data_IF_810515201229
#
_entry.id   IF_810515201229
#
_cell.length_a   1.000
_cell.length_b   1.000
_cell.length_c   1.000
_cell.angle_alpha   90.00
_cell.angle_beta   90.00
_cell.angle_gamma   90.00
#
_symmetry.space_group_name_H-M   'P 1'
#
loop_
_entity.id
_entity.type
_entity.pdbx_description
1 polymer ?
#
# COMPACT_ATOMS: atom_id res chain seq x y z
N UNK A 1 31.06 -26.43 27.17
CA UNK A 1 30.57 -25.22 26.90
C UNK A 1 28.84 -25.10 26.68
N UNK A 2 28.06 -25.20 28.04
CA UNK A 2 26.55 -25.05 27.85
C UNK A 2 26.10 -23.77 26.92
N UNK A 3 25.43 -24.00 25.96
CA UNK A 3 24.54 -22.82 25.69
C UNK A 3 22.77 -23.27 25.53
N UNK A 4 22.29 -22.52 26.29
CA UNK A 4 20.42 -22.74 26.24
C UNK A 4 20.16 -21.96 25.44
N UNK A 5 19.63 -22.90 24.50
CA UNK A 5 18.77 -22.57 23.23
C UNK A 5 17.01 -22.44 24.07
N UNK A 6 16.22 -20.88 24.04
CA UNK A 6 15.26 -20.37 24.11
C UNK A 6 14.95 -19.90 22.98
N UNK A 7 13.11 -20.76 22.40
CA UNK A 7 12.65 -20.59 21.88
C UNK A 7 11.40 -19.62 22.33
N UNK A 8 11.31 -17.92 21.85
CA UNK A 8 10.11 -17.45 22.37
C UNK A 8 9.01 -17.31 21.04
N UNK A 9 7.78 -17.73 21.33
CA UNK A 9 7.14 -17.44 20.07
C UNK A 9 6.48 -15.93 20.13
N UNK A 10 6.10 -15.58 18.83
CA UNK A 10 5.50 -14.28 18.89
C UNK A 10 4.30 -14.12 19.62
N UNK A 11 4.19 -13.14 20.78
CA UNK A 11 2.63 -12.79 20.89
C UNK A 11 1.63 -12.23 20.31
N UNK A 12 0.58 -12.10 20.37
CA UNK A 12 -0.69 -10.94 19.36
C UNK A 12 -0.82 -9.98 20.31
N UNK A 13 -0.26 -9.69 21.78
CA UNK A 13 -0.46 -8.42 22.30
C UNK A 13 0.81 -7.95 22.64
N UNK A 14 0.70 -6.63 22.41
CA UNK A 14 2.15 -6.22 23.17
C UNK A 14 2.23 -6.17 24.20
N UNK A 15 3.68 -6.62 24.80
CA UNK A 15 4.17 -6.81 26.07
C UNK A 15 5.05 -5.71 26.49
N UNK A 16 4.58 -5.06 28.12
CA UNK A 16 5.11 -4.06 28.22
C UNK A 16 6.68 -4.38 29.58
N UNK A 17 7.77 -4.32 29.04
CA UNK A 17 8.63 -4.34 30.47
C UNK A 17 8.98 -3.38 31.31
N UNK A 18 8.33 -3.33 32.74
CA UNK A 18 8.68 -2.43 33.40
C UNK A 18 8.00 -0.83 33.46
N UNK A 19 6.79 -1.27 32.46
CA UNK A 19 5.82 0.35 31.78
C UNK A 19 6.37 0.45 30.15
N UNK A 20 7.67 0.47 30.10
CA UNK A 20 7.87 0.85 28.65
C UNK A 20 7.74 -0.58 27.43
N UNK A 21 6.82 -0.47 26.68
CA UNK A 21 7.59 -1.13 24.87
C UNK A 21 8.49 -1.00 24.45
N UNK A 22 8.92 -2.36 24.04
CA UNK A 22 10.09 -2.90 23.09
C UNK A 22 9.53 -3.35 22.00
N UNK A 23 10.40 -3.10 20.62
CA UNK A 23 10.23 -3.64 19.72
C UNK A 23 11.63 -4.29 19.23
N UNK A 24 11.67 -5.40 18.89
CA UNK A 24 12.56 -6.09 18.53
C UNK A 24 13.20 -5.59 16.56
N UNK A 25 13.74 -4.81 16.46
CA UNK A 25 14.40 -4.52 15.01
C UNK A 25 15.58 -5.58 15.10
N UNK A 26 15.79 -5.92 14.01
CA UNK A 26 16.55 -6.93 13.45
C UNK A 26 17.51 -7.35 15.32
N UNK A 27 18.56 -7.57 15.08
CA UNK A 27 18.53 -7.69 16.44
C UNK A 27 18.96 -6.68 17.74
N UNK A 28 18.42 -6.07 18.03
CA UNK A 28 18.25 -4.71 18.69
C UNK A 28 17.12 -4.60 19.35
N UNK A 29 16.45 -4.62 20.11
CA UNK A 29 15.43 -4.02 21.21
C UNK A 29 15.73 -2.52 21.34
N UNK A 30 14.32 -2.15 20.71
CA UNK A 30 14.77 -1.11 20.52
C UNK A 30 13.52 -0.36 21.42
N UNK A 31 13.50 0.51 22.37
CA UNK A 31 12.51 1.75 23.55
C UNK A 31 11.42 2.07 22.02
N UNK A 32 10.19 1.93 22.18
CA UNK A 32 8.95 2.40 21.35
C UNK A 32 8.50 3.51 22.68
N UNK A 33 8.62 4.65 22.03
CA UNK A 33 7.80 5.54 22.84
C UNK A 33 6.45 6.07 22.08
N UNK A 34 6.44 6.30 20.80
CA UNK A 34 5.52 6.97 19.85
C UNK A 34 4.35 6.31 19.33
N UNK A 35 3.12 6.83 20.14
CA UNK A 35 1.98 6.47 19.86
C UNK A 35 1.46 5.45 18.42
N UNK A 36 1.89 6.10 17.47
CA UNK A 36 2.11 6.25 16.12
C UNK A 36 3.15 4.47 16.19
N UNK A 37 3.99 4.19 16.24
CA UNK A 37 4.88 3.09 16.41
C UNK A 37 3.72 1.89 17.10
N UNK A 38 3.75 2.58 18.54
CA UNK A 38 2.84 0.98 19.47
C UNK A 38 1.93 0.54 18.89
N UNK A 39 0.49 1.85 17.72
CA UNK A 39 -0.04 1.16 17.07
C UNK A 39 0.02 0.81 16.21
N UNK A 40 1.15 0.74 15.02
CA UNK A 40 1.66 -0.31 14.19
C UNK A 40 1.85 -1.34 14.58
N UNK A 41 2.34 -1.65 15.83
CA UNK A 41 3.34 -2.81 16.99
C UNK A 41 1.65 -3.59 17.16
N UNK A 42 0.23 -3.14 17.44
CA UNK A 42 -0.86 -3.74 17.75
C UNK A 42 -1.05 -3.97 16.36
N UNK A 43 -0.93 -3.29 15.49
CA UNK A 43 -1.96 -3.70 14.07
C UNK A 43 -1.06 -4.99 13.46
N UNK A 44 0.24 -5.25 13.87
CA UNK A 44 1.36 -6.16 13.43
C UNK A 44 0.59 -7.39 14.03
N UNK A 45 1.00 -7.32 15.63
CA UNK A 45 0.73 -8.62 16.63
C UNK A 45 -0.74 -9.59 16.58
N UNK A 46 -2.02 -7.92 16.00
CA UNK A 46 -2.73 -8.78 16.17
C UNK A 46 -3.69 -8.90 14.86
N UNK A 47 -2.58 -9.51 13.75
CA UNK A 47 -2.75 -9.79 12.79
C UNK A 47 -4.38 -8.89 11.63
N UNK A 48 -4.52 -7.65 12.20
CA UNK A 48 -5.38 -7.03 12.15
C UNK A 48 -5.53 -6.47 10.50
N UNK A 49 -6.23 -6.71 9.72
CA UNK A 49 -6.21 -6.23 8.10
C UNK A 49 -7.25 -5.08 7.89
N UNK A 50 -6.77 -3.96 7.96
CA UNK A 50 -7.34 -2.74 8.01
C UNK A 50 -8.15 -2.55 6.79
N UNK A 51 -7.74 -2.56 5.67
CA UNK A 51 -8.27 -2.68 4.46
C UNK A 51 -9.74 -3.82 4.65
N UNK A 52 -9.97 -4.96 5.22
CA UNK A 52 -10.92 -5.43 5.51
C UNK A 52 -12.20 -4.64 6.65
N UNK A 53 -11.83 -3.34 6.97
CA UNK A 53 -12.71 -2.56 7.66
C UNK A 53 -13.95 -2.29 7.06
N UNK A 54 -15.45 -2.47 7.68
CA UNK A 54 -16.63 -2.60 6.75
C UNK A 54 -16.98 -1.47 6.88
N UNK A 55 -17.93 -0.92 6.25
CA UNK A 55 -18.54 0.40 5.90
C UNK A 55 -19.79 0.04 5.57
N UNK A 56 -20.85 -0.12 6.62
CA UNK A 56 -21.75 -0.66 6.31
C UNK A 56 -23.16 0.34 5.65
N UNK A 57 -22.68 1.49 5.38
CA UNK A 57 -23.48 2.43 5.09
C UNK A 57 -22.66 3.08 3.81
N UNK A 58 -21.78 2.81 3.24
CA UNK A 58 -21.30 2.73 1.62
C UNK A 58 -22.09 1.67 1.06
N UNK A 59 -22.51 2.23 0.29
CA UNK A 59 -23.16 1.59 -1.42
C UNK A 59 -22.47 1.90 -2.85
N UNK A 60 -23.42 1.33 -3.61
CA UNK A 60 -22.85 1.46 -4.80
C UNK A 60 -22.90 2.28 -5.48
N UNK A 61 -23.66 3.67 -5.18
CA UNK A 61 -23.78 4.87 -5.35
C UNK A 61 -22.46 5.77 -4.76
N UNK A 62 -21.60 5.12 -3.79
CA UNK A 62 -20.45 5.88 -3.22
C UNK A 62 -19.25 5.51 -4.07
N UNK A 63 -19.42 4.17 -4.99
CA UNK A 63 -18.30 4.04 -6.13
C UNK A 63 -18.87 4.72 -7.21
N UNK A 64 -17.32 4.56 -8.08
CA UNK A 64 -17.65 5.08 -9.59
C UNK A 64 -17.86 4.23 -10.12
N UNK A 65 -18.59 3.41 -11.05
CA UNK A 65 -18.85 2.64 -12.02
C UNK A 65 -18.27 2.27 -13.47
N UNK A 66 -17.55 3.61 -13.51
CA UNK A 66 -16.10 3.76 -14.75
C UNK A 66 -14.87 2.65 -14.15
N UNK A 67 -14.81 2.77 -13.03
CA UNK A 67 -13.68 2.12 -12.61
C UNK A 67 -13.95 0.33 -12.63
N UNK A 68 -15.29 0.42 -12.10
CA UNK A 68 -15.54 -1.35 -12.28
C UNK A 68 -15.95 -1.84 -13.54
N UNK A 69 -16.25 -1.06 -14.27
CA UNK A 69 -15.86 -1.42 -16.15
C UNK A 69 -14.37 -1.52 -16.44
N UNK A 70 -13.84 -0.75 -15.63
CA UNK A 70 -12.27 -0.39 -16.15
C UNK A 70 -11.28 -1.93 -15.54
N UNK A 71 -11.95 -2.14 -13.98
CA UNK A 71 -11.15 -3.18 -13.62
C UNK A 71 -11.54 -4.47 -13.91
N UNK A 72 -13.19 -4.45 -14.86
CA UNK A 72 -13.34 -5.84 -15.89
C UNK A 72 -12.76 -6.11 -17.03
N UNK A 73 -12.40 -4.93 -17.65
CA UNK A 73 -11.50 -5.41 -18.95
C UNK A 73 -10.22 -5.32 -18.55
N UNK A 74 -9.56 -5.18 -17.43
CA UNK A 74 -7.87 -5.81 -17.32
C UNK A 74 -7.73 -6.84 -16.68
N UNK A 75 -8.68 -7.11 -16.11
CA UNK A 75 -8.84 -8.73 -15.28
C UNK A 75 -8.63 -9.62 -17.32
N UNK A 76 -10.02 -9.53 -17.63
CA UNK A 76 -10.37 -9.63 -18.93
C UNK A 76 -8.99 -9.74 -20.05
N UNK A 77 -8.23 -8.58 -19.80
CA UNK A 77 -6.67 -8.54 -20.86
C UNK A 77 -5.84 -9.01 -20.09
N UNK A 78 -5.82 -9.23 -18.92
CA UNK A 78 -4.65 -10.24 -18.06
C UNK A 78 -4.35 -11.64 -18.73
N UNK A 79 -6.00 -12.38 -18.48
CA UNK A 79 -6.46 -13.56 -18.20
C UNK A 79 -7.76 -13.50 -20.11
N UNK A 80 -7.82 -14.17 -21.09
CA UNK A 80 -8.30 -14.71 -21.72
C UNK A 80 -9.77 -15.41 -20.86
N UNK A 81 -10.74 -15.13 -20.97
CA UNK A 81 -11.71 -15.87 -20.06
C UNK A 81 -11.70 -15.85 -18.80
N UNK A 82 -11.49 -14.63 -18.03
CA UNK A 82 -11.71 -13.73 -16.62
C UNK A 82 -12.83 -14.24 -16.05
N UNK A 83 -13.43 -14.79 -14.83
CA UNK A 83 -14.74 -14.88 -14.56
C UNK A 83 -15.18 -13.74 -14.38
N UNK A 84 -14.70 -12.19 -14.04
CA UNK A 84 -14.77 -10.95 -13.94
C UNK A 84 -15.69 -10.95 -15.17
N UNK A 85 -15.60 -11.07 -16.67
CA UNK A 85 -16.49 -10.79 -17.59
C UNK A 85 -17.26 -10.91 -17.85
N UNK A 86 -18.17 -11.77 -16.92
CA UNK A 86 -19.50 -12.32 -17.24
C UNK A 86 -20.21 -11.77 -15.81
N UNK A 87 -19.52 -12.14 -14.87
CA UNK A 87 -19.96 -11.93 -13.52
C UNK A 87 -21.22 -10.63 -13.23
N UNK A 88 -22.10 -10.71 -12.59
CA UNK A 88 -22.99 -9.52 -12.22
C UNK A 88 -21.96 -8.70 -11.18
N UNK A 89 -22.42 -7.21 -10.59
CA UNK A 89 -20.88 -5.84 -9.88
C UNK A 89 -21.17 -7.14 -8.54
N UNK A 90 -22.50 -7.45 -8.58
CA UNK A 90 -22.46 -7.83 -6.78
C UNK A 90 -21.36 -9.38 -6.45
N UNK A 91 -21.21 -10.21 -7.96
CA UNK A 91 -20.64 -11.35 -7.86
C UNK A 91 -19.19 -11.12 -7.96
N UNK A 92 -18.85 -9.85 -8.74
CA UNK A 92 -17.14 -9.28 -9.05
C UNK A 92 -17.14 -8.66 -7.33
N UNK A 93 -18.11 -8.02 -6.90
CA UNK A 93 -17.44 -7.59 -5.70
C UNK A 93 -17.10 -8.54 -4.20
N UNK A 94 -18.12 -9.61 -4.24
CA UNK A 94 -17.63 -10.84 -3.42
C UNK A 94 -16.47 -11.37 -3.36
N UNK A 95 -16.69 -11.76 -5.31
CA UNK A 95 -15.03 -12.34 -5.89
C UNK A 95 -14.14 -11.82 -5.41
N UNK A 96 -13.95 -10.41 -5.66
CA UNK A 96 -12.74 -9.44 -5.83
C UNK A 96 -12.42 -9.19 -4.00
N UNK A 97 -13.67 -9.80 -2.71
CA UNK A 97 -13.25 -9.55 -1.57
C UNK A 97 -13.46 -7.98 -1.53
N UNK A 98 -14.10 -7.19 -2.39
CA UNK A 98 -14.21 -5.76 -1.92
C UNK A 98 -15.73 -5.83 -1.28
N UNK A 99 -16.29 -6.66 -0.81
CA UNK A 99 -17.79 -6.45 0.06
C UNK A 99 -17.25 -7.90 0.75
N UNK A 100 -17.38 -7.38 2.19
CA UNK A 100 -17.69 -8.47 2.97
C UNK A 100 -18.24 -8.79 3.90
N UNK A 101 -18.53 -9.58 4.77
CA UNK A 101 -19.96 -10.48 5.57
C UNK A 101 -19.16 -10.63 7.44
N UNK A 102 -18.82 -9.74 7.79
CA UNK A 102 -18.16 -10.68 9.29
C UNK A 102 -19.56 -11.10 10.11
N UNK A 103 -19.04 -13.04 9.90
CA UNK A 103 -20.06 -13.57 10.67
C UNK A 103 -20.14 -13.36 12.13
N UNK A 104 -19.32 -13.16 13.18
CA UNK A 104 -19.05 -12.86 14.03
C UNK A 104 -20.31 -11.68 14.37
N UNK A 105 -20.21 -10.71 14.09
CA UNK A 105 -21.13 -9.30 14.54
C UNK A 105 -22.72 -9.26 13.24
N UNK A 106 -22.61 -10.45 12.31
CA UNK A 106 -23.48 -10.43 11.53
C UNK A 106 -23.35 -8.98 10.36
N UNK A 107 -22.40 -8.19 10.50
CA UNK A 107 -22.12 -6.93 9.59
C UNK A 107 -21.67 -7.21 8.30
N UNK A 108 -22.30 -6.83 7.71
CA UNK A 108 -21.76 -6.78 5.68
C UNK A 108 -22.24 -5.73 5.01
N UNK A 109 -21.48 -5.25 4.51
CA UNK A 109 -21.16 -4.36 3.14
C UNK A 109 -19.82 -4.00 2.67
N UNK A 110 -19.08 -2.92 1.66
CA UNK A 110 -18.30 -2.78 1.17
C UNK A 110 -16.96 -2.44 1.98
N UNK A 111 -15.79 -2.72 2.17
CA UNK A 111 -14.76 -2.60 2.99
C UNK A 111 -13.79 -1.29 2.52
N UNK A 112 -12.63 -1.30 3.54
CA UNK A 112 -11.98 0.37 3.16
C UNK A 112 -11.01 -0.35 1.95
N UNK A 113 -10.91 -1.67 1.26
CA UNK A 113 -10.42 -1.78 -0.05
C UNK A 113 -11.18 -1.39 -1.38
N UNK A 114 -12.48 -1.94 -1.00
CA UNK A 114 -13.62 -1.13 -1.61
C UNK A 114 -13.81 0.33 -1.89
N UNK A 115 -13.82 1.33 -1.21
CA UNK A 115 -13.69 2.57 -0.95
C UNK A 115 -12.22 3.01 -1.60
N UNK A 116 -11.22 2.39 -0.84
CA UNK A 116 -9.53 3.15 -1.58
C UNK A 116 -9.36 2.39 -3.25
N UNK A 117 -10.23 1.28 -3.83
CA UNK A 117 -10.23 1.18 -5.49
C UNK A 117 -11.27 1.70 -6.18
N UNK A 118 -12.34 2.47 -5.59
CA UNK A 118 -13.44 1.97 -6.43
C UNK A 118 -14.38 3.37 -5.85
N UNK A 119 -13.90 4.49 -4.64
CA UNK A 119 -14.83 5.23 -4.00
C UNK A 119 -14.54 6.41 -4.78
N UNK A 120 -15.40 7.31 -5.13
CA UNK A 120 -15.28 8.71 -5.17
C UNK A 120 -14.60 9.50 -4.47
N UNK A 121 -14.02 10.26 -4.56
CA UNK A 121 -12.94 11.06 -3.94
C UNK A 121 -13.56 12.12 -2.27
N UNK A 122 -14.87 12.55 -2.44
CA UNK A 122 -15.70 12.72 -1.04
C UNK A 122 -15.50 11.74 0.03
N UNK A 123 -15.98 9.97 -0.76
CA UNK A 123 -16.24 8.89 0.16
C UNK A 123 -14.67 8.76 0.87
N UNK A 124 -13.84 8.75 -0.26
CA UNK A 124 -12.51 8.24 0.24
C UNK A 124 -11.82 9.12 1.89
N UNK A 125 -11.98 10.52 1.25
CA UNK A 125 -11.81 11.75 2.41
C UNK A 125 -12.41 11.71 3.67
N UNK A 126 -13.78 11.15 3.22
CA UNK A 126 -14.83 10.98 4.76
C UNK A 126 -13.88 10.35 5.36
N UNK A 127 -13.40 9.14 4.92
CA UNK A 127 -13.50 7.71 5.35
C UNK A 127 -12.03 7.16 6.01
N UNK A 128 -11.49 8.46 5.38
CA UNK A 128 -9.94 8.05 5.37
C UNK A 128 -8.74 9.77 5.19
N UNK A 129 -9.85 10.07 6.11
CA UNK A 129 -8.54 12.15 5.80
C UNK A 129 -7.46 12.08 6.06
N UNK A 130 -6.89 10.97 6.42
CA UNK A 130 -4.82 11.47 6.34
C UNK A 130 -4.76 10.77 4.87
N UNK A 131 -5.69 9.99 4.12
CA UNK A 131 -4.98 9.83 2.78
C UNK A 131 -4.56 10.45 1.69
N UNK A 132 -3.42 10.77 1.59
CA UNK A 132 -2.49 11.54 0.59
C UNK A 132 -1.55 10.72 0.03
N UNK A 133 -0.86 11.06 -0.85
CA UNK A 133 -0.17 10.80 -1.70
C UNK A 133 0.85 11.84 -2.35
N UNK A 134 2.01 12.13 -1.72
CA UNK A 134 3.09 13.88 -2.13
C UNK A 134 4.12 13.01 -2.91
N UNK A 135 3.78 13.50 -4.28
CA UNK A 135 4.98 12.80 -5.21
C UNK A 135 5.80 14.52 -5.22
N UNK A 136 7.19 14.72 -4.80
CA UNK A 136 7.84 15.68 -5.11
C UNK A 136 9.25 15.85 -5.80
N UNK A 137 9.72 16.69 -6.59
CA UNK A 137 11.12 16.74 -7.16
C UNK A 137 11.74 17.49 -6.94
N UNK A 138 13.15 17.49 -6.34
CA UNK A 138 14.13 18.34 -6.02
C UNK A 138 15.75 17.83 -6.33
N UNK A 139 15.47 18.86 -7.75
CA UNK A 139 17.17 18.23 -8.12
C UNK A 139 17.57 20.29 -8.16
N UNK A 140 17.45 21.23 -8.22
CA UNK A 140 17.74 22.31 -8.26
C UNK A 140 17.46 22.84 -7.12
N UNK A 141 16.21 22.94 -6.28
CA UNK A 141 15.45 23.52 -5.91
C UNK A 141 15.32 22.60 -4.23
N UNK A 142 16.62 22.54 -3.52
CA UNK A 142 16.11 21.71 -2.86
C UNK A 142 15.37 21.84 -1.58
N UNK A 143 15.26 23.09 -0.83
CA UNK A 143 14.29 23.46 0.18
C UNK A 143 12.79 23.39 -0.33
N UNK A 144 12.33 23.84 -1.72
CA UNK A 144 11.42 23.52 -1.95
C UNK A 144 11.18 22.23 -2.96
N UNK A 145 10.90 22.41 -4.28
CA UNK A 145 10.42 21.23 -5.01
C UNK A 145 10.30 22.02 -6.44
N UNK A 146 10.82 21.32 -7.51
CA UNK A 146 10.72 21.88 -9.09
C UNK A 146 9.54 21.06 -9.51
N UNK A 147 8.84 20.30 -9.19
CA UNK A 147 7.75 19.62 -9.32
C UNK A 147 6.51 19.17 -8.17
N UNK A 148 6.00 18.97 -8.56
CA UNK A 148 5.02 18.42 -6.96
C UNK A 148 3.77 18.12 -7.49
N UNK A 149 2.73 16.82 -7.21
CA UNK A 149 1.92 16.60 -7.61
C UNK A 149 1.37 15.65 -5.85
N UNK A 150 -0.14 15.95 -5.60
CA UNK A 150 -0.16 15.56 -4.40
C UNK A 150 -1.69 14.64 -4.61
N UNK A 151 -1.52 13.46 -5.05
CA UNK A 151 -2.69 12.45 -5.12
C UNK A 151 -3.69 12.65 -3.55
N UNK A 152 -4.85 12.66 -3.85
CA UNK A 152 -5.98 11.97 -2.76
C UNK A 152 -6.79 10.94 -3.22
N UNK A 153 -6.94 10.34 -4.24
CA UNK A 153 -8.11 9.74 -5.12
C UNK A 153 -8.53 8.49 -5.00
N UNK A 154 -9.23 7.69 -5.77
CA UNK A 154 -9.05 6.27 -5.62
C UNK A 154 -8.02 5.85 -6.16
N UNK A 155 -7.59 4.40 -6.07
CA UNK A 155 -6.17 3.60 -6.16
C UNK A 155 -5.72 3.40 -7.78
N UNK A 156 -6.65 3.21 -8.88
CA UNK A 156 -6.73 3.42 -9.78
C UNK A 156 -5.88 4.60 -10.76
N UNK A 157 -7.00 5.45 -10.29
CA UNK A 157 -6.10 7.16 -10.50
C UNK A 157 -4.88 7.34 -10.24
N UNK A 158 -4.58 7.37 -9.02
CA UNK A 158 -3.47 7.39 -8.16
C UNK A 158 -2.18 6.51 -9.04
N UNK A 159 -2.72 6.00 -9.28
CA UNK A 159 -1.64 4.81 -9.72
C UNK A 159 -1.24 5.16 -11.12
N UNK A 160 -1.81 6.12 -11.47
CA UNK A 160 -1.89 6.31 -13.08
C UNK A 160 -0.96 7.47 -12.82
N UNK A 161 -1.66 8.41 -12.33
CA UNK A 161 -1.16 10.31 -12.00
C UNK A 161 0.54 10.08 -11.39
N UNK A 162 0.74 9.09 -10.21
CA UNK A 162 2.05 9.24 -9.80
C UNK A 162 3.12 8.01 -10.67
N UNK A 163 2.48 7.36 -11.21
CA UNK A 163 3.32 6.57 -12.44
C UNK A 163 3.80 7.69 -13.65
N UNK A 164 2.38 8.31 -14.33
CA UNK A 164 3.19 9.13 -15.09
C UNK A 164 3.89 10.78 -14.62
N UNK A 165 3.73 11.15 -13.15
CA UNK A 165 4.49 11.67 -12.85
C UNK A 165 5.69 11.92 -12.54
N UNK A 166 6.41 10.22 -11.92
CA UNK A 166 7.50 9.60 -11.90
C UNK A 166 7.95 9.38 -13.41
N UNK A 167 7.01 8.94 -14.14
CA UNK A 167 7.96 8.77 -15.55
C UNK A 167 8.23 10.18 -16.39
N UNK A 168 7.53 10.81 -16.25
CA UNK A 168 8.07 12.39 -17.13
C UNK A 168 9.38 13.00 -15.97
N UNK A 169 9.70 12.65 -14.62
CA UNK A 169 10.47 13.14 -13.68
C UNK A 169 11.94 12.25 -13.74
N UNK A 170 11.55 11.02 -14.43
CA UNK A 170 12.89 10.42 -15.08
C UNK A 170 13.46 10.34 -16.09
N UNK A 171 14.82 10.19 -15.62
CA UNK A 171 15.71 10.21 -17.00
C UNK A 171 15.07 9.21 -18.05
N UNK A 172 15.05 9.17 -19.40
CA UNK A 172 14.95 8.29 -20.50
C UNK A 172 15.97 7.73 -21.10
N UNK A 173 17.20 6.61 -20.39
CA UNK A 173 18.12 6.01 -20.70
C UNK A 173 17.85 5.30 -21.92
N UNK A 174 18.68 5.13 -23.09
CA UNK A 174 18.24 4.13 -24.00
C UNK A 174 19.19 2.75 -23.49
N UNK A 175 18.52 1.24 -23.41
CA UNK A 175 18.78 0.79 -22.91
C UNK A 175 18.05 -0.76 -23.45
N UNK A 176 18.75 -1.80 -24.08
CA UNK A 176 18.98 -3.15 -24.65
C UNK A 176 18.92 -4.28 -23.52
N UNK A 177 17.95 -4.94 -23.78
CA UNK A 177 17.81 -6.11 -23.22
C UNK A 177 18.08 -7.02 -24.06
N UNK A 178 19.46 -8.12 -24.34
CA UNK A 178 19.20 -8.65 -26.22
C UNK A 178 19.17 -7.77 -27.11
N UNK A 179 18.78 -7.72 -27.70
CA UNK A 179 18.26 -6.80 -29.47
C UNK A 179 16.71 -6.50 -29.01
N UNK A 180 15.85 -6.31 -27.54
CA UNK A 180 15.18 -5.60 -27.67
C UNK A 180 15.21 -4.21 -26.80
N UNK A 181 15.47 -2.63 -27.25
CA UNK A 181 14.65 -1.82 -26.48
C UNK A 181 13.72 -1.78 -25.19
N UNK A 182 14.15 -1.31 -24.19
CA UNK A 182 13.75 -1.54 -23.15
C UNK A 182 14.08 -0.05 -22.47
N UNK A 183 12.71 0.29 -21.59
CA UNK A 183 12.44 1.77 -21.24
C UNK A 183 12.88 1.20 -19.37
N UNK A 184 13.95 1.36 -18.82
CA UNK A 184 14.05 1.03 -17.24
C UNK A 184 13.09 1.85 -16.37
N UNK A 185 13.11 2.92 -16.86
CA UNK A 185 12.09 4.11 -16.46
C UNK A 185 10.46 4.22 -16.41
N UNK A 186 9.97 2.96 -17.17
CA UNK A 186 8.69 2.89 -17.31
C UNK A 186 8.55 1.89 -16.21
N UNK A 187 10.04 0.43 -16.50
CA UNK A 187 9.53 -0.49 -15.73
C UNK A 187 9.72 -0.12 -13.93
N UNK A 188 10.48 1.19 -13.82
CA UNK A 188 11.00 1.51 -12.04
C UNK A 188 9.78 2.10 -11.72
N UNK A 189 9.24 3.25 -12.64
CA UNK A 189 8.15 3.88 -12.12
C UNK A 189 6.79 2.97 -11.66
N UNK A 190 6.45 2.27 -12.84
CA UNK A 190 5.53 1.24 -12.50
C UNK A 190 5.63 0.42 -11.33
N UNK A 191 6.46 -0.82 -11.06
CA UNK A 191 6.73 -0.95 -10.19
C UNK A 191 6.73 -0.20 -8.59
N UNK A 192 7.49 0.61 -8.82
CA UNK A 192 7.79 1.30 -7.14
C UNK A 192 6.32 1.76 -7.07
N UNK A 193 5.59 2.26 -7.90
CA UNK A 193 4.08 3.07 -7.71
C UNK A 193 3.17 1.83 -7.09
N UNK A 194 3.33 0.85 -8.04
CA UNK A 194 2.42 -0.34 -7.75
C UNK A 194 2.58 -0.81 -6.13
N UNK A 195 4.19 -0.84 -5.77
CA UNK A 195 4.96 -1.51 -4.49
C UNK A 195 4.29 -0.20 -3.45
N UNK A 196 4.40 0.70 -4.07
CA UNK A 196 4.38 2.05 -2.86
C UNK A 196 2.60 2.21 -2.43
N UNK A 197 1.59 1.95 -3.42
CA UNK A 197 0.51 2.46 -3.15
C UNK A 197 -0.26 0.70 -2.65
N UNK A 198 0.01 -0.09 -3.05
CA UNK A 198 -0.59 -1.76 -2.96
C UNK A 198 0.03 -2.19 -1.19
N UNK A 199 0.96 -2.12 -0.51
CA UNK A 199 1.63 -2.11 0.57
C UNK A 199 1.43 -1.62 1.96
N UNK A 200 1.00 0.01 1.41
CA UNK A 200 0.65 0.87 2.44
C UNK A 200 -0.69 0.72 3.52
N UNK A 201 -0.01 0.97 4.63
CA UNK A 201 -1.08 0.79 5.72
C UNK A 201 -1.57 2.16 5.47
N UNK A 202 -2.87 2.32 4.97
CA UNK A 202 -4.18 3.34 4.70
C UNK A 202 -4.44 3.98 6.23
N UNK A 203 -5.04 3.22 7.59
CA UNK A 203 -5.11 3.25 8.36
C UNK A 203 -3.96 4.15 9.47
N UNK A 204 -2.77 4.25 8.67
CA UNK A 204 -2.01 5.21 9.34
C UNK A 204 -1.89 6.63 9.15
N UNK A 205 -1.71 7.92 9.56
CA UNK A 205 -2.16 9.12 9.48
C UNK A 205 -0.42 9.51 8.69
N UNK A 206 0.38 8.62 8.58
CA UNK A 206 1.98 9.13 7.99
C UNK A 206 1.75 9.26 6.16
N UNK A 207 1.93 10.17 5.79
CA UNK A 207 1.83 11.21 4.68
C UNK A 207 2.24 9.81 4.01
N UNK A 208 2.65 9.18 2.48
CA UNK A 208 3.26 8.70 1.81
C UNK A 208 3.82 9.52 1.10
N UNK A 209 4.97 9.10 0.46
CA UNK A 209 5.69 10.31 0.03
C UNK A 209 6.17 9.71 -1.73
N UNK A 210 6.77 10.04 -2.09
CA UNK A 210 7.35 9.57 -3.53
C UNK A 210 8.38 10.97 -3.70
N UNK A 211 9.79 10.90 -3.75
CA UNK A 211 10.92 11.91 -3.94
C UNK A 211 11.71 11.65 -4.69
N UNK A 212 11.87 12.31 -5.78
CA UNK A 212 12.34 12.16 -6.73
C UNK A 212 14.01 13.17 -7.20
N UNK A 213 15.10 12.85 -6.89
CA UNK A 213 16.74 14.11 -6.74
C UNK A 213 17.38 13.58 -8.14
N UNK A 214 18.57 14.17 -8.05
CA UNK A 214 19.35 13.74 -8.26
C UNK A 214 20.33 12.74 -8.66
N UNK A 215 20.13 12.01 -7.41
CA UNK A 215 20.51 10.71 -7.21
C UNK A 215 20.24 9.81 -7.17
N UNK A 216 18.68 9.65 -7.17
CA UNK A 216 17.51 8.25 -6.54
C UNK A 216 16.74 8.74 -6.43
N UNK A 217 15.49 7.78 -6.88
CA UNK A 217 13.85 7.78 -6.46
C UNK A 217 13.75 7.71 -5.01
N UNK A 218 13.02 7.84 -4.26
CA UNK A 218 12.99 7.23 -2.82
C UNK A 218 11.48 7.25 -2.49
N UNK A 219 10.53 6.14 -2.14
CA UNK A 219 9.58 6.25 -1.70
C UNK A 219 9.66 5.92 -0.03
N UNK A 220 8.36 6.94 0.74
CA UNK A 220 8.05 6.41 2.11
C UNK A 220 6.55 6.28 2.51
N UNK A 221 6.22 5.54 2.79
CA UNK A 221 4.74 5.09 3.25
C UNK A 221 4.92 4.21 4.90
N UNK A 222 4.07 4.38 5.36
CA UNK A 222 3.83 3.41 6.61
C UNK A 222 2.92 2.25 6.06
N UNK A 223 3.98 1.00 6.29
CA UNK A 223 3.31 -0.53 5.83
C UNK A 223 3.68 -1.45 7.16
N UNK A 224 2.67 -2.97 7.00
CA UNK A 224 3.12 -3.85 8.05
C UNK A 224 4.32 -4.81 7.38
N UNK A 225 5.07 -4.67 8.24
CA UNK A 225 6.61 -5.03 7.67
C UNK A 225 6.89 -5.74 8.42
N UNK A 226 6.75 -7.10 8.46
CA UNK A 226 6.94 -8.07 9.29
C UNK A 226 8.99 -8.48 9.64
N UNK A 227 9.51 -7.55 8.60
CA UNK A 227 10.71 -7.81 8.37
C UNK A 227 11.18 -6.24 8.37
N UNK A 228 11.87 -5.48 8.80
CA UNK A 228 12.88 -4.24 8.49
C UNK A 228 14.22 -4.11 8.88
N UNK A 229 14.45 -3.80 7.32
CA UNK A 229 15.96 -4.20 7.07
C UNK A 229 16.49 -4.03 5.99
N UNK A 230 17.52 -3.45 5.14
CA UNK A 230 17.89 -3.58 4.16
C UNK A 230 17.78 -4.74 3.02
N UNK A 231 17.18 -4.61 2.18
CA UNK A 231 17.29 -5.70 1.45
C UNK A 231 17.85 -5.72 0.51
N UNK A 232 18.86 -6.94 0.50
CA UNK A 232 19.52 -7.00 -1.17
C UNK A 232 19.25 -7.91 -2.14
N UNK A 233 19.68 -7.30 -3.33
CA UNK A 233 18.98 -8.22 -4.17
C UNK A 233 19.27 -9.77 -4.46
N UNK A 234 17.91 -10.54 -4.16
CA UNK A 234 18.45 -12.07 -4.24
C UNK A 234 17.98 -12.59 -2.74
N UNK A 235 17.71 -11.81 -1.51
CA UNK A 235 17.89 -12.22 -0.19
C UNK A 235 16.55 -11.90 -0.07
N UNK A 236 15.64 -11.56 -1.27
CA UNK A 236 13.89 -11.47 -0.55
C UNK A 236 13.33 -13.11 -0.53
N UNK A 237 12.91 -13.28 0.98
CA UNK A 237 12.12 -14.36 1.11
C UNK A 237 10.88 -14.19 0.99
N UNK A 238 10.06 -13.94 0.33
CA UNK A 238 8.08 -13.32 1.01
C UNK A 238 7.82 -14.61 2.13
N UNK A 239 7.58 -13.92 3.60
CA UNK A 239 7.51 -14.77 4.94
C UNK A 239 6.10 -14.95 4.70
N UNK A 240 4.80 -15.76 5.09
CA UNK A 240 4.11 -16.15 5.27
C UNK A 240 3.14 -15.55 5.91
#
# INVERSE_FOLDING_TARGET
RIIVRIWVAPSSSVVRFKGAVFDRIADVDTHIESDIQISQMYIRKQNYYSERRIFRYVTPFDLRPELIARMRQLAVAQRAGHPWGTMSDEELFRSAKLYDRDYTTGEEGFNLAAVLLLGKDEVISSVCPAYITDAVVRRDNIDRYDDRLMVRTNLFDSYEQLREFTERNLPDRFVLKGDKRVSPRTMIARELVANSLMHREYSSPVVARVTIDNESIRTVNASRSFFEGRMKLGEFTPMP
#
